data_IF_507269253784
#
_entry.id   IF_507269253784
#
_cell.length_a   1.000
_cell.length_b   1.000
_cell.length_c   1.000
_cell.angle_alpha   90.00
_cell.angle_beta   90.00
_cell.angle_gamma   90.00
#
_symmetry.space_group_name_H-M   'P 1'
#
loop_
_entity.id
_entity.type
_entity.pdbx_description
1 polymer ?
#
# COMPACT_ATOMS: atom_id res chain seq x y z
N UNK A 1 46.41 -0.10 -34.83
CA UNK A 1 45.96 -0.39 -32.89
C UNK A 1 44.67 0.29 -32.24
N UNK A 2 43.58 -0.01 -32.76
CA UNK A 2 42.53 1.05 -31.99
C UNK A 2 42.52 0.73 -30.01
N UNK A 3 42.36 1.40 -29.59
CA UNK A 3 42.29 1.28 -28.28
C UNK A 3 40.63 0.70 -27.85
N UNK A 4 41.23 -0.76 -27.08
CA UNK A 4 39.94 -1.64 -26.82
C UNK A 4 38.55 -1.66 -25.88
N UNK A 5 37.99 -2.56 -26.59
CA UNK A 5 36.45 -2.70 -25.58
C UNK A 5 36.70 -2.97 -24.00
N UNK A 6 37.71 -2.83 -23.66
CA UNK A 6 37.97 -3.58 -21.94
C UNK A 6 37.33 -2.32 -21.11
N UNK A 7 37.72 -1.12 -21.62
CA UNK A 7 37.61 0.19 -20.79
C UNK A 7 36.25 0.93 -20.67
N UNK A 8 35.87 0.33 -21.92
CA UNK A 8 34.20 0.33 -21.77
C UNK A 8 33.16 -0.39 -20.90
N UNK A 9 33.98 -1.78 -20.66
CA UNK A 9 33.42 -2.75 -19.60
C UNK A 9 33.61 -2.17 -18.11
N UNK A 10 34.58 -1.97 -17.98
CA UNK A 10 34.85 -1.79 -16.77
C UNK A 10 34.31 -0.20 -15.84
N UNK A 11 33.86 0.34 -17.30
CA UNK A 11 33.14 2.06 -16.68
C UNK A 11 31.81 1.80 -16.59
N UNK A 12 31.03 0.44 -17.06
CA UNK A 12 29.68 -0.01 -17.26
C UNK A 12 29.42 -1.40 -16.30
N UNK A 13 30.50 -1.86 -15.60
CA UNK A 13 30.92 -2.19 -14.40
C UNK A 13 30.46 -1.44 -13.29
N UNK A 14 31.10 -0.97 -12.97
CA UNK A 14 31.79 0.56 -12.03
C UNK A 14 30.07 1.43 -11.57
N UNK A 15 29.39 1.60 -13.09
CA UNK A 15 28.40 2.28 -13.23
C UNK A 15 26.96 1.12 -12.35
N UNK A 16 27.20 0.33 -12.62
CA UNK A 16 26.17 -1.20 -12.18
C UNK A 16 26.35 -1.20 -10.78
N UNK A 17 27.70 -1.40 -9.94
CA UNK A 17 27.67 -1.39 -9.01
C UNK A 17 27.05 -0.14 -8.04
N UNK A 18 27.53 1.27 -8.44
CA UNK A 18 26.85 2.28 -8.08
C UNK A 18 25.48 2.33 -8.14
N UNK A 19 24.66 1.85 -9.13
CA UNK A 19 23.01 1.79 -8.49
C UNK A 19 22.89 0.49 -7.94
N UNK A 20 23.55 -0.56 -7.83
CA UNK A 20 23.46 -1.22 -6.60
C UNK A 20 23.20 -1.16 -5.38
N UNK A 21 24.42 -0.41 -5.34
CA UNK A 21 24.68 0.31 -4.06
C UNK A 21 23.18 1.58 -3.46
N UNK A 22 22.87 1.83 -4.58
CA UNK A 22 21.80 2.72 -4.20
C UNK A 22 20.55 1.89 -3.78
N UNK A 23 20.76 0.69 -4.39
CA UNK A 23 19.01 -0.16 -3.82
C UNK A 23 19.44 -1.06 -3.02
N UNK A 24 20.62 -0.68 -1.60
CA UNK A 24 21.14 -1.54 -0.91
C UNK A 24 21.20 -3.34 -0.48
N UNK A 25 22.13 -3.51 -1.29
CA UNK A 25 22.36 -5.06 -1.94
C UNK A 25 23.56 -5.48 -1.46
N UNK A 26 24.50 -4.41 -0.43
CA UNK A 26 25.48 -4.54 -0.21
C UNK A 26 25.82 -3.57 1.39
N UNK A 27 26.11 -4.95 2.07
CA UNK A 27 26.06 -4.24 3.89
C UNK A 27 27.87 -4.09 3.77
N UNK A 28 28.46 -3.13 3.99
CA UNK A 28 29.59 -2.58 4.59
C UNK A 28 29.22 -2.43 6.20
N UNK A 29 29.50 -3.13 6.74
CA UNK A 29 29.66 -3.24 8.18
C UNK A 29 30.66 -1.94 8.81
N UNK A 30 30.01 -1.26 10.29
CA UNK A 30 30.99 -0.58 10.44
C UNK A 30 31.43 -0.79 11.34
N UNK A 31 32.42 -0.84 11.87
CA UNK A 31 33.56 -0.97 13.18
C UNK A 31 33.19 -0.41 14.46
N UNK A 32 32.78 -0.76 15.37
CA UNK A 32 32.68 -0.36 16.85
C UNK A 32 33.70 0.51 17.30
N UNK A 33 33.40 2.06 17.25
CA UNK A 33 34.05 2.27 18.01
C UNK A 33 33.14 3.31 19.38
N UNK A 34 33.71 3.27 20.19
CA UNK A 34 33.35 3.80 21.97
C UNK A 34 33.23 5.04 22.08
N UNK A 35 32.14 5.74 22.98
CA UNK A 35 32.27 6.50 23.58
C UNK A 35 31.88 8.04 22.43
N UNK A 36 30.55 8.13 22.09
CA UNK A 36 29.98 9.38 22.41
C UNK A 36 29.08 10.06 23.72
N UNK A 37 29.35 11.42 24.07
CA UNK A 37 28.04 11.65 25.32
C UNK A 37 27.13 12.11 24.78
N UNK A 38 26.33 11.32 25.84
CA UNK A 38 25.07 11.26 25.22
C UNK A 38 24.40 12.67 25.21
N UNK A 39 23.54 13.05 24.09
CA UNK A 39 23.14 14.34 23.51
C UNK A 39 21.42 14.31 24.49
N UNK A 40 21.60 15.16 25.64
CA UNK A 40 20.37 15.56 26.23
C UNK A 40 19.55 16.34 25.29
N UNK A 41 18.19 15.84 25.06
CA UNK A 41 16.95 16.27 24.23
C UNK A 41 16.77 17.96 24.38
N UNK A 42 17.18 18.83 23.75
CA UNK A 42 16.52 20.44 24.22
C UNK A 42 15.11 20.74 24.37
N UNK A 43 14.52 19.93 24.19
CA UNK A 43 12.95 19.61 24.69
C UNK A 43 12.51 18.80 26.04
N UNK A 44 13.27 17.99 26.64
CA UNK A 44 13.15 17.54 27.88
C UNK A 44 13.47 18.53 29.01
N UNK A 45 12.37 19.39 29.01
CA UNK A 45 12.27 20.62 29.98
C UNK A 45 11.87 19.56 31.46
N UNK A 46 11.19 18.58 31.27
CA UNK A 46 11.01 17.74 32.79
C UNK A 46 12.08 17.18 33.79
N UNK A 47 13.53 16.79 32.93
CA UNK A 47 14.11 16.12 33.37
C UNK A 47 13.52 14.56 33.62
N UNK A 48 12.57 14.63 33.13
CA UNK A 48 12.22 12.64 33.90
C UNK A 48 12.87 11.84 32.57
N UNK A 49 12.43 10.64 33.24
CA UNK A 49 12.79 8.94 33.17
C UNK A 49 11.79 9.16 31.24
N UNK A 50 10.95 9.86 31.62
CA UNK A 50 9.54 9.17 30.53
C UNK A 50 9.60 9.55 29.45
N UNK A 51 10.62 10.62 29.25
CA UNK A 51 10.59 11.70 27.92
C UNK A 51 12.03 11.05 27.14
N UNK A 52 13.30 10.62 27.83
CA UNK A 52 13.83 9.86 26.91
C UNK A 52 13.54 9.40 25.59
N UNK A 53 13.72 9.50 24.36
CA UNK A 53 13.40 9.61 23.04
C UNK A 53 13.59 7.48 23.38
N UNK A 54 12.67 6.96 23.67
CA UNK A 54 13.39 5.25 23.73
C UNK A 54 13.41 5.17 22.03
N UNK A 55 15.20 4.87 21.82
CA UNK A 55 14.97 4.48 20.54
C UNK A 55 13.88 2.93 20.27
N UNK A 56 13.72 2.69 20.28
CA UNK A 56 12.50 1.61 19.91
C UNK A 56 11.50 2.62 18.93
N UNK A 57 12.10 2.80 18.49
CA UNK A 57 11.13 3.29 16.70
C UNK A 57 10.60 1.83 16.39
N UNK A 58 9.29 1.99 16.82
CA UNK A 58 8.46 0.41 16.14
C UNK A 58 9.12 0.12 14.04
N UNK A 59 10.68 0.50 14.21
CA UNK A 59 11.05 -0.53 12.97
C UNK A 59 11.73 -1.27 13.76
N UNK A 60 10.40 -2.63 14.00
CA UNK A 60 10.83 -3.92 13.59
C UNK A 60 12.10 -4.07 12.44
N UNK A 61 13.26 -4.80 12.74
CA UNK A 61 13.66 -5.67 11.85
C UNK A 61 12.82 -6.64 10.76
N UNK A 62 11.41 -6.19 10.27
CA UNK A 62 11.38 -7.19 8.95
C UNK A 62 11.68 -6.50 7.94
N UNK A 63 12.79 -7.51 7.61
CA UNK A 63 13.34 -7.44 6.18
C UNK A 63 12.46 -8.24 5.18
N UNK A 64 12.15 -7.08 3.87
CA UNK A 64 11.25 -7.55 2.97
C UNK A 64 9.96 -6.46 2.88
N UNK A 65 9.82 -5.56 3.66
CA UNK A 65 8.52 -4.60 3.55
C UNK A 65 8.74 -3.57 1.86
N UNK A 66 9.20 -3.89 0.84
CA UNK A 66 9.34 -3.59 -0.16
C UNK A 66 7.54 -3.13 -0.59
N UNK A 67 7.15 -1.81 -0.71
CA UNK A 67 5.56 -1.59 -1.28
C UNK A 67 6.52 -1.09 -2.86
N UNK A 68 5.52 -1.52 -3.97
CA UNK A 68 5.59 -1.17 -5.28
C UNK A 68 4.65 -0.23 -5.48
N UNK A 69 4.54 1.03 -5.54
CA UNK A 69 3.56 1.82 -6.03
C UNK A 69 3.61 1.48 -7.54
N UNK A 70 1.98 2.48 -8.33
CA UNK A 70 2.15 1.96 -9.24
C UNK A 70 2.88 3.05 -9.89
N UNK A 71 2.97 2.96 -11.59
CA UNK A 71 3.59 4.20 -11.98
C UNK A 71 3.02 5.10 -12.01
N UNK A 72 2.27 5.56 -12.83
CA UNK A 72 1.27 6.95 -12.53
C UNK A 72 1.68 7.38 -10.70
N UNK A 73 1.94 6.81 -10.00
CA UNK A 73 1.90 7.49 -8.42
C UNK A 73 3.36 7.39 -8.11
N UNK A 74 4.25 6.64 -8.48
CA UNK A 74 5.63 6.90 -8.35
C UNK A 74 6.31 7.84 -9.41
N UNK A 75 5.48 8.41 -10.61
CA UNK A 75 5.70 9.33 -11.08
C UNK A 75 5.16 11.10 -11.18
N UNK A 76 4.24 10.66 -9.87
CA UNK A 76 4.11 12.05 -9.31
C UNK A 76 2.57 12.79 -10.26
N UNK A 77 2.29 11.92 -10.78
CA UNK A 77 0.92 11.89 -12.14
C UNK A 77 -0.74 12.54 -12.05
N UNK A 78 -0.56 14.13 -12.45
CA UNK A 78 -1.99 14.87 -11.92
C UNK A 78 -2.87 13.76 -12.83
N UNK A 79 -4.00 13.72 -12.69
CA UNK A 79 -4.73 14.10 -10.62
C UNK A 79 -4.57 13.43 -9.67
N UNK A 80 -3.96 12.48 -9.59
CA UNK A 80 -3.58 11.20 -8.80
C UNK A 80 -2.94 11.93 -7.74
N UNK A 81 -2.03 12.55 -7.84
CA UNK A 81 -1.45 13.86 -7.05
C UNK A 81 -1.18 15.13 -6.96
N UNK A 82 -2.51 16.13 -6.65
CA UNK A 82 -2.71 17.18 -7.04
C UNK A 82 -1.27 18.54 -6.66
N UNK A 83 -1.40 18.89 -6.93
CA UNK A 83 -0.05 20.00 -7.10
C UNK A 83 -0.67 21.20 -6.65
N UNK A 84 -2.00 21.70 -6.19
CA UNK A 84 -2.34 22.50 -5.37
C UNK A 84 -4.12 22.28 -4.92
N UNK A 85 -4.49 22.24 -3.75
CA UNK A 85 -5.39 22.34 -3.19
C UNK A 85 -6.08 23.45 -2.28
N UNK A 86 -7.02 24.26 -2.58
CA UNK A 86 -7.53 25.08 -2.36
C UNK A 86 -8.75 24.73 -0.93
N UNK A 87 -8.91 25.58 -0.30
CA UNK A 87 -9.43 25.52 1.11
C UNK A 87 -10.91 24.63 0.98
N UNK A 88 -11.72 24.66 -0.13
CA UNK A 88 -12.32 23.94 -0.54
C UNK A 88 -12.12 22.39 -1.10
N UNK A 89 -11.22 21.80 -1.32
CA UNK A 89 -10.50 21.05 -1.59
C UNK A 89 -9.96 20.19 -0.31
N UNK A 90 -9.52 21.03 0.41
CA UNK A 90 -8.90 20.76 1.89
C UNK A 90 -10.09 19.95 2.89
N UNK A 91 -10.88 20.72 2.74
CA UNK A 91 -12.26 20.23 3.25
C UNK A 91 -13.05 19.37 2.79
N UNK A 92 -12.51 18.60 1.60
CA UNK A 92 -13.03 17.50 0.84
C UNK A 92 -12.12 16.88 0.40
N UNK A 93 -11.14 16.49 1.06
CA UNK A 93 -9.70 15.60 1.10
C UNK A 93 -10.79 14.26 1.70
N UNK A 94 -10.19 13.14 0.47
CA UNK A 94 -10.49 11.71 0.09
C UNK A 94 -12.43 12.18 0.42
N UNK A 95 -12.97 12.61 0.55
CA UNK A 95 -14.10 12.88 -0.52
C UNK A 95 -14.77 13.64 -0.98
N UNK A 96 -14.64 13.17 -2.65
CA UNK A 96 -14.69 14.02 -3.49
C UNK A 96 -16.36 14.13 -3.59
N UNK A 97 -17.15 15.13 -3.83
CA UNK A 97 -18.61 15.28 -4.27
C UNK A 97 -19.05 15.02 -5.30
N UNK A 98 -20.12 14.46 -5.87
CA UNK A 98 -20.59 13.84 -7.20
C UNK A 98 -20.26 15.33 -7.81
N UNK A 99 -19.76 15.80 -8.97
CA UNK A 99 -19.63 17.16 -9.66
C UNK A 99 -20.54 16.42 -11.14
N UNK A 100 -21.58 17.67 -11.68
CA UNK A 100 -21.84 17.37 -12.92
C UNK A 100 -21.23 17.46 -14.31
N UNK A 101 -21.00 16.54 -15.21
CA UNK A 101 -19.88 16.91 -15.91
C UNK A 101 -20.76 18.40 -17.11
N UNK A 102 -20.05 19.33 -17.43
CA UNK A 102 -20.07 19.78 -18.68
C UNK A 102 -20.21 19.36 -19.78
N UNK A 103 -19.88 18.61 -20.17
CA UNK A 103 -19.69 17.61 -21.61
C UNK A 103 -19.80 16.04 -21.07
N UNK A 104 -20.14 15.67 -22.50
CA UNK A 104 -20.32 14.03 -22.92
C UNK A 104 -21.23 13.26 -22.35
N UNK A 105 -21.72 12.52 -22.69
CA UNK A 105 -22.81 11.25 -22.09
C UNK A 105 -23.76 11.58 -20.92
N UNK A 106 -22.60 11.86 -19.35
CA UNK A 106 -23.31 12.04 -18.82
C UNK A 106 -23.73 13.21 -18.62
N UNK A 107 -23.26 14.16 -19.40
CA UNK A 107 -23.78 15.90 -19.20
C UNK A 107 -25.22 15.64 -19.55
N UNK A 108 -25.92 15.04 -20.02
CA UNK A 108 -27.18 14.72 -20.67
C UNK A 108 -28.49 14.51 -19.70
N UNK A 109 -29.54 15.36 -19.35
CA UNK A 109 -30.47 14.91 -18.78
C UNK A 109 -31.34 13.75 -18.94
N UNK A 110 -31.90 13.26 -18.00
CA UNK A 110 -32.85 12.01 -18.23
C UNK A 110 -31.70 10.57 -17.94
N UNK A 111 -32.43 9.45 -18.04
CA UNK A 111 -32.45 8.08 -17.26
C UNK A 111 -30.75 7.78 -18.20
N UNK A 112 -29.68 7.17 -17.54
CA UNK A 112 -28.70 6.39 -17.75
C UNK A 112 -28.27 5.25 -17.95
N UNK A 113 -28.20 4.10 -18.94
CA UNK A 113 -28.04 2.57 -18.72
C UNK A 113 -26.70 2.51 -17.63
N UNK A 114 -26.82 1.51 -17.13
CA UNK A 114 -25.89 1.35 -15.92
C UNK A 114 -25.31 -0.45 -17.13
N UNK A 115 -23.96 -0.71 -16.71
CA UNK A 115 -23.55 -1.71 -17.77
C UNK A 115 -22.88 -2.71 -17.03
N UNK A 116 -22.54 -3.92 -17.34
CA UNK A 116 -22.37 -4.83 -16.16
C UNK A 116 -20.91 -5.07 -16.63
N UNK A 117 -20.44 -5.42 -16.22
CA UNK A 117 -18.59 -5.67 -15.78
C UNK A 117 -18.09 -7.45 -16.47
N UNK A 118 -19.02 -7.93 -15.53
CA UNK A 118 -18.63 -9.57 -15.64
C UNK A 118 -17.82 -10.09 -16.55
N UNK A 119 -18.14 -9.70 -18.26
CA UNK A 119 -17.41 -10.21 -19.35
C UNK A 119 -15.96 -9.36 -19.39
N UNK A 120 -16.04 -8.22 -19.05
CA UNK A 120 -14.63 -7.22 -19.06
C UNK A 120 -13.53 -7.84 -17.83
N UNK A 121 -14.07 -7.84 -16.71
CA UNK A 121 -13.11 -8.49 -15.68
C UNK A 121 -12.87 -9.82 -16.21
N UNK A 122 -13.29 -10.69 -16.73
CA UNK A 122 -12.84 -11.89 -16.92
C UNK A 122 -11.84 -11.87 -18.32
N UNK A 123 -12.32 -10.93 -18.95
CA UNK A 123 -11.41 -10.75 -20.47
C UNK A 123 -9.78 -10.42 -20.08
N UNK A 124 -9.78 -9.15 -19.01
CA UNK A 124 -8.76 -8.39 -18.33
C UNK A 124 -7.81 -9.57 -17.75
N UNK A 125 -8.84 -10.50 -16.45
CA UNK A 125 -7.40 -11.49 -15.62
C UNK A 125 -7.09 -12.86 -16.68
N UNK A 126 -7.99 -12.88 -17.88
CA UNK A 126 -7.21 -13.69 -18.80
C UNK A 126 -6.15 -13.15 -19.68
N UNK A 127 -5.93 -12.34 -19.68
CA UNK A 127 -5.20 -11.10 -20.47
C UNK A 127 -3.85 -11.27 -19.74
N UNK A 128 -3.99 -10.66 -18.26
CA UNK A 128 -2.76 -10.23 -17.39
C UNK A 128 -2.12 -11.85 -17.17
N UNK A 129 -3.22 -12.96 -17.47
CA UNK A 129 -2.44 -14.15 -16.98
C UNK A 129 -1.49 -14.96 -18.33
N UNK A 130 -2.06 -14.39 -19.83
CA UNK A 130 -1.70 -14.59 -20.59
C UNK A 130 -0.03 -13.75 -20.57
N UNK A 131 -0.14 -12.58 -20.28
CA UNK A 131 1.06 -12.14 -20.84
C UNK A 131 1.90 -12.27 -19.16
N UNK A 132 1.58 -13.02 -18.30
CA UNK A 132 2.40 -13.49 -17.12
C UNK A 132 3.33 -14.89 -17.61
N UNK A 133 2.68 -15.87 -17.90
CA UNK A 133 2.91 -16.66 -18.54
C UNK A 133 3.81 -16.72 -20.14
N UNK A 134 3.45 -15.66 -21.02
CA UNK A 134 4.49 -15.47 -21.59
C UNK A 134 5.72 -14.88 -21.77
N UNK A 135 5.69 -14.04 -20.08
CA UNK A 135 7.30 -13.66 -19.92
C UNK A 135 8.10 -14.89 -18.99
N UNK A 136 7.34 -15.93 -19.10
CA UNK A 136 7.94 -17.11 -18.23
C UNK A 136 7.66 -17.40 -16.81
N UNK A 137 6.37 -16.24 -16.81
CA UNK A 137 5.61 -16.94 -15.07
C UNK A 137 6.17 -16.13 -14.11
N UNK A 138 6.18 -16.40 -12.75
CA UNK A 138 6.58 -15.87 -11.90
C UNK A 138 5.33 -14.48 -11.29
N UNK A 139 6.17 -13.95 -10.52
CA UNK A 139 5.45 -12.55 -10.05
C UNK A 139 5.48 -11.43 -11.01
N UNK A 140 4.75 -10.70 -11.50
CA UNK A 140 4.73 -9.88 -12.41
C UNK A 140 3.87 -8.45 -12.35
N UNK A 141 4.49 -7.23 -11.93
CA UNK A 141 3.77 -5.83 -11.86
C UNK A 141 2.82 -5.41 -13.39
N UNK A 142 1.64 -5.26 -13.16
CA UNK A 142 0.40 -4.74 -14.00
C UNK A 142 0.15 -3.39 -13.72
N UNK A 143 0.83 -2.58 -12.26
CA UNK A 143 0.19 -1.28 -12.13
C UNK A 143 1.25 -0.21 -13.19
N UNK A 144 1.09 -0.51 -14.54
CA UNK A 144 2.01 0.75 -15.50
C UNK A 144 1.19 1.54 -15.80
N UNK A 145 0.03 1.73 -16.46
CA UNK A 145 -0.64 2.91 -16.60
C UNK A 145 -1.97 3.68 -16.15
N UNK A 146 -2.59 4.46 -16.07
CA UNK A 146 -3.61 4.99 -15.45
C UNK A 146 -4.73 4.31 -15.63
N UNK A 147 -4.64 3.50 -17.01
CA UNK A 147 -6.03 2.81 -17.56
C UNK A 147 -5.86 1.62 -16.52
N UNK A 148 -4.95 1.17 -15.88
CA UNK A 148 -4.38 -0.13 -14.92
C UNK A 148 -5.35 -0.04 -13.25
N UNK A 149 -5.36 1.35 -13.55
CA UNK A 149 -5.76 1.60 -11.72
C UNK A 149 -7.54 1.85 -11.82
N UNK A 150 -8.00 1.66 -12.81
CA UNK A 150 -9.64 1.36 -12.74
C UNK A 150 -9.94 0.51 -12.11
N UNK A 151 -11.10 1.00 -11.37
CA UNK A 151 -12.09 -0.49 -10.59
C UNK A 151 -12.97 -1.01 -11.58
N UNK A 152 -12.64 -0.83 -12.96
CA UNK A 152 -13.28 -1.89 -13.73
C UNK A 152 -13.24 -3.43 -14.17
N UNK A 153 -11.65 -3.46 -13.70
CA UNK A 153 -11.47 -5.27 -13.83
C UNK A 153 -10.27 -5.65 -12.41
N UNK A 154 -10.36 -6.76 -12.45
CA UNK A 154 -9.41 -7.22 -11.08
C UNK A 154 -10.33 -7.48 -9.96
N UNK A 155 -10.02 -8.34 -9.17
CA UNK A 155 -10.40 -8.33 -7.77
C UNK A 155 -10.76 -6.87 -6.46
N UNK A 156 -11.73 -6.75 -5.88
CA UNK A 156 -11.68 -5.56 -5.14
C UNK A 156 -12.35 -5.74 -3.85
N UNK A 157 -11.76 -4.95 -2.76
CA UNK A 157 -12.35 -4.81 -1.30
C UNK A 157 -12.37 -3.42 -1.49
N UNK A 158 -13.61 -3.59 -0.48
CA UNK A 158 -13.62 -1.90 0.09
C UNK A 158 -13.20 -1.92 1.56
N UNK A 159 -12.92 -0.49 1.93
CA UNK A 159 -11.59 -0.22 3.02
C UNK A 159 -12.61 1.39 3.88
N UNK A 160 -13.61 0.87 5.04
CA UNK A 160 -13.89 2.05 5.44
C UNK A 160 -13.19 2.20 6.59
N UNK A 161 -13.06 3.56 6.45
CA UNK A 161 -12.10 4.09 7.80
C UNK A 161 -12.49 4.47 8.93
N UNK A 162 -12.70 3.33 9.99
CA UNK A 162 -12.76 4.21 11.00
C UNK A 162 -13.12 5.57 12.18
N UNK A 163 -11.59 5.88 11.74
CA UNK A 163 -11.01 7.28 12.38
C UNK A 163 -11.61 8.11 11.00
N UNK A 164 -12.44 9.55 11.14
CA UNK A 164 -13.06 10.33 10.72
C UNK A 164 -11.72 10.80 9.16
N UNK A 165 -10.89 11.61 10.28
CA UNK A 165 -9.93 12.19 9.13
C UNK A 165 -8.14 11.44 9.69
N UNK A 166 -7.81 10.17 9.43
CA UNK A 166 -6.90 9.51 9.70
C UNK A 166 -5.53 10.80 9.13
N UNK A 167 -4.41 10.14 10.17
CA UNK A 167 -3.13 11.02 10.28
C UNK A 167 -2.57 11.10 8.53
N UNK A 168 -2.79 9.90 8.35
CA UNK A 168 -1.97 9.99 6.95
C UNK A 168 -2.71 8.84 5.89
N UNK A 169 -3.46 9.46 5.15
CA UNK A 169 -3.78 8.76 3.70
C UNK A 169 -3.19 8.17 2.52
N UNK A 170 -3.80 7.41 1.53
CA UNK A 170 -2.92 7.04 0.52
C UNK A 170 -3.95 7.65 -0.58
N UNK A 171 -3.42 8.06 -0.95
CA UNK A 171 -3.91 8.35 -2.82
C UNK A 171 -4.06 7.38 -3.85
N UNK A 172 -4.53 7.39 -4.55
CA UNK A 172 -5.12 6.34 -5.81
C UNK A 172 -3.65 6.68 -6.67
N UNK A 173 -3.78 4.91 -6.61
CA UNK A 173 -2.02 4.55 -7.34
C UNK A 173 -1.37 4.12 -6.22
N UNK A 174 -1.24 4.41 -5.05
CA UNK A 174 -0.71 3.70 -4.33
C UNK A 174 -0.98 2.51 -3.98
N UNK A 175 0.08 2.07 -3.24
CA UNK A 175 0.05 0.95 -2.58
C UNK A 175 0.28 0.03 -1.13
N UNK A 176 -0.65 -0.84 -0.69
CA UNK A 176 -0.89 -1.79 0.64
C UNK A 176 -0.72 -2.91 0.41
N UNK A 177 0.23 -3.63 1.43
CA UNK A 177 0.03 -4.76 1.99
C UNK A 177 -1.18 -5.27 3.05
N UNK A 178 -1.84 -6.77 2.65
CA UNK A 178 -2.31 -7.14 4.18
C UNK A 178 -1.71 -8.25 4.39
N UNK A 179 -1.16 -7.93 5.40
CA UNK A 179 -0.67 -8.76 6.72
C UNK A 179 -1.64 -9.92 7.81
N UNK A 180 -1.40 -10.83 7.72
CA UNK A 180 -1.95 -11.82 8.72
C UNK A 180 -1.25 -12.36 10.09
N UNK A 181 -0.53 -11.28 10.76
CA UNK A 181 -0.14 -11.12 12.25
C UNK A 181 -0.60 -12.59 13.02
N UNK A 182 -0.28 -13.45 13.48
CA UNK A 182 -0.25 -14.27 13.94
C UNK A 182 0.72 -14.54 14.92
N UNK A 183 0.41 -15.27 16.62
CA UNK A 183 1.13 -15.47 17.43
C UNK A 183 0.82 -17.14 17.88
N UNK A 184 2.18 -17.63 18.11
CA UNK A 184 1.98 -18.93 17.98
C UNK A 184 1.40 -19.63 18.96
N UNK A 185 1.03 -20.67 19.62
CA UNK A 185 0.37 -21.41 20.93
C UNK A 185 1.42 -21.49 21.22
N UNK A 186 1.65 -21.72 22.76
CA UNK A 186 2.42 -22.44 23.43
C UNK A 186 2.43 -24.25 23.61
N UNK A 187 3.49 -24.61 22.99
CA UNK A 187 3.93 -26.13 23.03
C UNK A 187 3.89 -26.22 21.49
N UNK A 188 2.95 -27.18 20.94
CA UNK A 188 2.91 -27.83 19.32
C UNK A 188 1.76 -26.79 19.08
N UNK A 189 1.99 -26.00 18.26
CA UNK A 189 0.79 -24.83 17.36
C UNK A 189 1.06 -25.55 16.01
N UNK A 190 -0.39 -26.06 15.64
CA UNK A 190 -0.40 -26.37 14.10
C UNK A 190 -0.32 -25.05 12.92
N UNK A 191 -0.21 -24.19 13.61
CA UNK A 191 0.00 -22.90 12.50
C UNK A 191 -1.13 -21.67 12.55
N UNK A 192 -0.75 -20.71 11.71
CA UNK A 192 -2.13 -19.99 11.49
C UNK A 192 -3.05 -20.26 10.53
N UNK A 193 -4.13 -20.03 11.16
CA UNK A 193 -5.32 -20.04 10.22
C UNK A 193 -5.05 -19.86 8.74
N UNK A 194 -5.65 -19.93 7.71
CA UNK A 194 -5.80 -19.53 6.38
C UNK A 194 -6.79 -18.40 6.47
N UNK A 195 -6.16 -17.25 5.47
CA UNK A 195 -7.19 -16.04 4.74
C UNK A 195 -7.37 -15.71 3.93
N UNK A 196 -8.61 -15.46 3.43
CA UNK A 196 -8.50 -14.55 1.73
C UNK A 196 -7.55 -14.52 1.48
N UNK A 197 -7.42 -13.17 2.25
CA UNK A 197 -6.21 -12.08 1.67
C UNK A 197 -5.39 -11.99 2.75
N UNK A 198 -4.18 -11.78 2.05
CA UNK A 198 -2.88 -11.33 3.27
C UNK A 198 -2.12 -12.25 2.96
N UNK A 199 -0.79 -11.68 3.82
CA UNK A 199 0.09 -13.15 3.80
C UNK A 199 0.48 -12.89 5.28
N UNK A 200 0.70 -14.33 5.79
CA UNK A 200 0.76 -15.07 7.23
C UNK A 200 2.66 -14.42 7.20
N UNK A 201 1.80 -13.81 9.06
CA UNK A 201 3.64 -13.01 9.32
C UNK A 201 3.18 -13.88 10.63
N UNK A 202 4.25 -14.67 11.23
CA UNK A 202 4.83 -14.91 12.29
C UNK A 202 5.25 -13.92 13.68
N UNK A 203 4.59 -13.50 14.60
CA UNK A 203 5.18 -12.53 15.35
C UNK A 203 5.41 -12.91 16.63
N UNK A 204 6.67 -12.83 17.47
CA UNK A 204 6.72 -12.84 18.65
C UNK A 204 6.32 -11.95 19.68
N UNK A 205 7.09 -10.66 18.77
CA UNK A 205 6.80 -9.35 19.34
C UNK A 205 5.52 -8.54 18.58
N UNK A 206 4.96 -8.03 19.69
CA UNK A 206 3.26 -7.34 18.73
C UNK A 206 3.85 -6.11 18.27
N UNK A 207 3.46 -5.59 16.55
CA UNK A 207 3.46 -4.90 15.72
C UNK A 207 2.77 -3.56 16.32
N UNK A 208 1.57 -3.74 17.04
CA UNK A 208 0.41 -3.27 17.89
C UNK A 208 1.16 -2.58 18.85
N UNK A 209 0.43 -1.23 19.82
CA UNK A 209 0.63 -1.21 20.98
C UNK A 209 0.41 -2.05 21.89
N UNK A 210 -1.12 -3.19 21.48
CA UNK A 210 -0.76 -3.99 22.41
C UNK A 210 -0.29 -5.22 21.77
N UNK A 211 -0.24 -6.27 22.89
CA UNK A 211 0.36 -7.55 22.58
C UNK A 211 -0.91 -8.43 21.87
N UNK A 212 -0.57 -9.41 21.22
CA UNK A 212 -1.17 -10.33 20.88
C UNK A 212 -1.21 -11.40 21.80
N UNK A 213 -2.10 -12.38 21.76
CA UNK A 213 -2.67 -13.12 22.30
C UNK A 213 -2.27 -14.63 21.38
N UNK A 214 -1.71 -15.87 22.59
CA UNK A 214 -1.53 -16.86 21.84
C UNK A 214 -2.21 -17.61 21.24
N UNK A 215 -2.20 -17.93 19.88
CA UNK A 215 -2.99 -18.47 18.98
C UNK A 215 -4.02 -17.44 18.30
N UNK A 216 -4.03 -16.24 18.72
CA UNK A 216 -4.86 -14.91 17.47
C UNK A 216 -3.87 -14.39 16.37
N UNK A 217 -5.09 -14.74 15.28
CA UNK A 217 -4.62 -13.69 14.28
C UNK A 217 -4.96 -12.32 14.43
N UNK A 218 -4.57 -11.66 13.43
CA UNK A 218 -4.97 -10.41 13.33
C UNK A 218 -4.74 -9.86 12.01
N UNK A 219 -5.17 -9.54 11.53
CA UNK A 219 -5.09 -8.79 9.80
C UNK A 219 -4.86 -7.31 10.08
N UNK A 220 -4.13 -6.67 9.00
CA UNK A 220 -3.86 -5.52 9.26
C UNK A 220 -3.04 -4.86 7.52
N UNK A 221 -3.23 -3.55 7.10
CA UNK A 221 -2.70 -2.99 6.39
C UNK A 221 -1.31 -2.59 6.71
N UNK A 222 -0.67 -2.70 6.08
CA UNK A 222 1.04 -2.62 6.34
C UNK A 222 1.39 -2.01 4.75
N UNK A 223 1.52 -0.79 5.21
CA UNK A 223 2.37 0.08 4.27
C UNK A 223 3.55 1.06 4.85
N UNK A 224 3.88 2.59 3.58
CA UNK A 224 5.31 3.06 4.76
C UNK A 224 4.81 4.24 4.91
N UNK A 225 3.16 4.03 4.98
CA UNK A 225 2.64 5.81 5.95
C UNK A 225 2.31 5.06 6.98
N UNK A 226 1.42 3.81 6.89
CA UNK A 226 1.19 3.12 8.84
C UNK A 226 0.44 1.87 8.43
N UNK A 227 0.30 1.01 9.56
CA UNK A 227 0.19 0.29 10.07
C UNK A 227 -1.27 0.52 10.56
N UNK A 228 -2.34 -0.51 9.99
CA UNK A 228 -3.67 -0.37 10.95
C UNK A 228 -4.56 -1.86 10.90
N UNK A 229 -5.10 -2.42 12.16
CA UNK A 229 -5.65 -3.95 12.18
C UNK A 229 -7.07 -3.27 11.29
N UNK A 230 -7.33 -4.29 10.45
CA UNK A 230 -8.24 -4.53 9.40
C UNK A 230 -9.05 -6.06 9.93
N UNK A 231 -10.63 -5.54 10.22
CA UNK A 231 -11.25 -6.55 10.04
C UNK A 231 -12.05 -7.17 9.10
N UNK A 232 -12.54 -8.09 8.31
CA UNK A 232 -13.30 -8.55 6.92
C UNK A 232 -14.55 -8.72 7.59
N UNK A 233 -15.22 -7.98 6.77
CA UNK A 233 -16.82 -7.89 7.00
C UNK A 233 -17.61 -8.54 5.07
N UNK A 234 -18.70 -8.55 5.63
CA UNK A 234 -19.83 -9.02 4.39
C UNK A 234 -20.37 -7.97 3.98
N UNK A 235 -20.38 -7.37 2.66
CA UNK A 235 -20.99 -6.33 2.46
C UNK A 235 -22.77 -6.37 2.60
N UNK A 236 -23.25 -5.58 2.99
CA UNK A 236 -25.05 -5.75 2.93
C UNK A 236 -25.60 -5.89 1.65
N UNK A 237 -26.34 -7.05 1.53
CA UNK A 237 -26.68 -7.12 -0.36
C UNK A 237 -27.83 -6.53 -0.77
N UNK A 238 -27.91 -5.06 -0.17
CA UNK A 238 -28.40 -4.07 -0.71
C UNK A 238 -27.55 -3.13 -1.98
N UNK A 239 -26.65 -3.02 -1.38
CA UNK A 239 -25.28 -2.26 -1.65
C UNK A 239 -24.39 -2.82 -3.07
N UNK A 240 -24.38 -2.09 -4.15
CA UNK A 240 -23.72 -1.85 -5.18
C UNK A 240 -22.04 -1.11 -5.12
N UNK A 241 -21.18 -1.54 -6.06
CA UNK A 241 -20.62 -0.81 -6.73
C UNK A 241 -20.69 0.03 -8.19
N UNK A 242 -20.75 1.18 -7.87
CA UNK A 242 -20.97 1.93 -9.08
C UNK A 242 -19.73 2.86 -9.66
N UNK A 243 -19.48 2.39 -10.74
CA UNK A 243 -18.48 3.35 -11.37
C UNK A 243 -18.78 4.40 -12.49
N UNK A 244 -18.70 5.30 -11.87
CA UNK A 244 -19.12 6.53 -13.00
C UNK A 244 -18.11 7.51 -13.85
N UNK A 245 -17.64 7.32 -15.09
CA UNK A 245 -17.09 7.78 -15.98
C UNK A 245 -18.12 9.25 -16.49
N UNK A 246 -17.14 9.93 -17.48
CA UNK A 246 -18.43 10.59 -18.49
C UNK A 246 -18.84 9.73 -19.70
N UNK A 247 -18.53 8.61 -19.98
CA UNK A 247 -19.20 7.86 -20.84
C UNK A 247 -20.21 7.05 -20.27
N UNK A 248 -20.03 6.66 -19.32
CA UNK A 248 -21.29 5.26 -18.91
C UNK A 248 -21.54 5.67 -17.55
N UNK A 249 -22.18 4.80 -16.55
CA UNK A 249 -22.29 3.96 -15.21
C UNK A 249 -22.04 2.44 -15.67
N UNK A 250 -21.17 1.71 -14.57
CA UNK A 250 -20.95 0.71 -14.45
C UNK A 250 -21.12 -0.31 -13.01
N UNK A 251 -21.59 -1.03 -12.99
CA UNK A 251 -21.48 -1.90 -11.74
C UNK A 251 -21.53 -2.67 -11.73
N UNK A 252 -20.70 -3.08 -10.24
CA UNK A 252 -19.72 -4.43 -9.77
C UNK A 252 -20.91 -4.77 -8.55
N UNK A 253 -20.51 -6.15 -8.47
CA UNK A 253 -20.87 -6.62 -6.98
C UNK A 253 -19.72 -6.89 -6.29
N UNK A 254 -19.43 -6.67 -5.18
CA UNK A 254 -18.52 -6.30 -4.55
C UNK A 254 -19.47 -7.11 -2.93
N UNK A 255 -18.49 -8.29 -2.16
CA UNK A 255 -19.07 -8.98 -1.03
C UNK A 255 -17.64 -8.79 -0.34
N UNK A 256 -16.41 -8.28 -0.16
CA UNK A 256 -15.73 -8.58 0.71
C UNK A 256 -15.31 -6.32 1.24
N UNK A 257 -15.87 -6.14 1.98
CA UNK A 257 -15.34 -4.98 3.00
C UNK A 257 -14.61 -5.35 4.23
N UNK A 258 -13.64 -4.18 4.71
CA UNK A 258 -13.07 -4.21 5.57
C UNK A 258 -13.23 -2.90 6.34
N UNK A 259 -13.40 -2.72 7.64
CA UNK A 259 -13.52 -2.04 8.70
C UNK A 259 -11.70 -1.73 8.91
N UNK A 260 -11.22 -0.19 8.76
CA UNK A 260 -9.95 -0.66 9.42
C UNK A 260 -9.84 0.43 10.56
N UNK A 261 -9.20 -0.03 11.32
CA UNK A 261 -9.22 0.40 13.02
C UNK A 261 -8.46 1.59 13.20
N UNK A 262 -7.69 2.04 14.07
CA UNK A 262 -6.84 3.39 13.96
C UNK A 262 -5.56 2.99 13.78
N UNK A 263 -5.39 4.21 12.69
CA UNK A 263 -3.62 4.06 12.19
C UNK A 263 -2.59 4.06 13.37
N UNK A 264 -1.61 3.69 13.47
CA UNK A 264 -0.18 3.33 14.11
C UNK A 264 0.67 4.21 12.85
N UNK A 265 1.04 5.27 13.24
CA UNK A 265 1.74 5.93 11.44
C UNK A 265 3.31 5.94 11.62
N UNK A 266 3.84 5.49 10.46
CA UNK A 266 5.22 4.97 10.33
C UNK A 266 6.10 6.34 9.74
N UNK A 267 5.55 7.34 9.42
CA UNK A 267 5.61 8.09 8.74
C UNK A 267 5.71 9.62 9.23
N UNK A 268 6.62 10.58 9.40
CA UNK A 268 6.50 11.85 9.79
C UNK A 268 6.03 13.03 9.02
#
# INVERSE_FOLDING_TARGET
>A
NSPSKENKKESSLKKSRILLGKTGVIKEEPQQNMSQPEVKDPWNLSNDEFYYPKQQGLRGTFGGNIIQHSIPAVELRQPFFPTHMGPMKLRQFHRPPLKKYSFGTLSQPGPHAVQPLLKHIKKKAKMREQERQASGGGEMFFMRTPQDLTGKDGDLILAEYSEENGPLMMQVGMATKIKNYYKRKPGKDPGAPDCKYGETVYCHTSPFLGSLHPGQLLQAFENNLFRAPIYLHKMPETDFLIIRTRQGYYVRELVDIFVVGQECPLFE
#
